data_IF_758065648307
#
_entry.id   IF_758065648307
#
_cell.length_a   1.000
_cell.length_b   1.000
_cell.length_c   1.000
_cell.angle_alpha   90.00
_cell.angle_beta   90.00
_cell.angle_gamma   90.00
#
_symmetry.space_group_name_H-M   'P 1'
#
loop_
_entity.id
_entity.type
_entity.pdbx_description
1 polymer ?
#
# COMPACT_ATOMS: atom_id res chain seq x y z
N UNK A 1 46.99 2.78 -9.83
CA UNK A 1 45.79 2.16 -10.52
C UNK A 1 44.51 2.75 -9.59
N UNK A 2 44.79 3.19 -8.26
CA UNK A 2 43.82 3.45 -7.67
C UNK A 2 42.72 4.41 -7.58
N UNK A 3 42.43 5.75 -8.49
CA UNK A 3 41.33 6.51 -8.79
C UNK A 3 40.31 6.04 -9.64
N UNK A 4 40.69 5.10 -9.79
CA UNK A 4 39.84 4.16 -11.12
C UNK A 4 38.75 3.37 -10.30
N UNK A 5 39.10 2.47 -8.97
CA UNK A 5 38.60 1.96 -7.99
C UNK A 5 37.87 2.87 -6.74
N UNK A 6 38.05 4.41 -6.63
CA UNK A 6 37.28 5.17 -5.99
C UNK A 6 36.43 5.58 -6.85
N UNK A 7 36.63 6.04 -8.33
CA UNK A 7 35.22 6.24 -8.65
C UNK A 7 33.70 5.44 -9.10
N UNK A 8 34.12 3.95 -9.10
CA UNK A 8 33.58 3.05 -9.33
C UNK A 8 33.23 2.98 -8.16
N UNK A 9 33.69 2.85 -7.04
CA UNK A 9 33.18 2.54 -5.31
C UNK A 9 31.78 3.60 -5.63
N UNK A 10 32.41 4.97 -5.44
CA UNK A 10 31.97 6.18 -5.39
C UNK A 10 30.63 6.16 -6.44
N UNK A 11 30.66 5.42 -7.69
CA UNK A 11 29.32 5.29 -8.53
C UNK A 11 28.08 4.16 -7.69
N UNK A 12 29.11 3.09 -7.49
CA UNK A 12 28.33 2.36 -6.44
C UNK A 12 27.61 2.43 -5.33
N UNK A 13 27.75 3.53 -4.60
CA UNK A 13 27.32 3.73 -3.45
C UNK A 13 26.03 4.82 -3.99
N UNK A 14 26.49 5.64 -4.92
CA UNK A 14 24.79 6.28 -5.65
C UNK A 14 24.18 5.70 -5.75
N UNK A 15 24.24 4.14 -6.90
CA UNK A 15 23.44 3.63 -7.20
C UNK A 15 22.32 2.57 -6.20
N UNK A 16 23.20 2.42 -5.23
CA UNK A 16 22.44 1.69 -4.39
C UNK A 16 21.50 2.67 -2.90
N UNK A 17 21.47 3.32 -3.39
CA UNK A 17 20.60 3.84 -2.25
C UNK A 17 18.99 4.47 -3.11
N UNK A 18 18.75 3.86 -4.42
CA UNK A 18 17.61 4.48 -4.91
C UNK A 18 16.52 3.48 -5.12
N UNK A 19 16.44 2.94 -4.21
CA UNK A 19 15.65 1.57 -4.10
C UNK A 19 14.40 2.49 -2.83
N UNK A 20 13.82 2.99 -3.03
CA UNK A 20 12.29 3.65 -2.61
C UNK A 20 11.91 2.72 -3.35
N UNK A 21 11.87 1.05 -3.56
CA UNK A 21 10.71 0.39 -3.25
C UNK A 21 9.09 1.24 -2.97
N UNK A 22 8.67 1.69 -3.25
CA UNK A 22 6.99 2.23 -3.14
C UNK A 22 6.16 1.24 -3.51
N UNK A 23 6.77 0.34 -2.38
CA UNK A 23 5.78 -1.36 -1.85
C UNK A 23 5.04 -0.50 -1.20
N UNK A 24 3.54 -0.15 -1.77
CA UNK A 24 2.46 0.40 -1.15
C UNK A 24 2.47 -0.49 0.32
N UNK A 25 3.03 0.55 1.33
CA UNK A 25 2.76 0.45 2.53
C UNK A 25 1.46 0.13 2.60
N UNK A 26 1.86 -1.24 3.47
CA UNK A 26 0.29 -1.74 3.81
C UNK A 26 -0.39 -0.69 4.99
N UNK A 27 -1.74 -0.29 4.15
CA UNK A 27 -2.57 0.47 5.22
C UNK A 27 -2.87 0.10 6.44
N UNK A 28 -2.92 0.93 7.31
CA UNK A 28 -2.78 1.15 8.88
C UNK A 28 -4.12 0.63 9.00
N UNK A 29 -4.40 -0.12 9.63
CA UNK A 29 -5.44 -1.06 9.90
C UNK A 29 -6.55 -0.13 10.65
N UNK A 30 -6.47 0.88 10.97
CA UNK A 30 -7.04 2.22 11.60
C UNK A 30 -7.81 2.83 10.06
N UNK A 31 -6.92 2.90 8.62
CA UNK A 31 -7.38 3.37 7.47
C UNK A 31 -8.92 2.45 6.89
N UNK A 32 -8.89 1.14 7.74
CA UNK A 32 -9.97 0.06 7.18
C UNK A 32 -11.14 0.56 7.88
N UNK A 33 -11.17 1.32 9.29
CA UNK A 33 -12.09 1.63 10.14
C UNK A 33 -12.92 2.29 9.22
N UNK A 34 -13.96 1.71 7.96
CA UNK A 34 -15.07 2.70 7.39
C UNK A 34 -16.64 1.57 7.61
N UNK A 35 -17.07 2.65 8.25
CA UNK A 35 -18.72 2.25 8.20
C UNK A 35 -18.93 2.00 7.14
N UNK A 36 -20.07 0.58 6.98
CA UNK A 36 -20.70 0.05 5.84
C UNK A 36 -21.37 0.74 4.69
N UNK A 37 -21.48 2.07 5.02
CA UNK A 37 -22.49 3.30 4.44
C UNK A 37 -21.71 4.08 3.84
N UNK A 38 -20.25 3.69 3.64
CA UNK A 38 -19.41 5.60 4.13
C UNK A 38 -18.10 4.55 2.63
N UNK A 39 -18.33 3.21 2.37
CA UNK A 39 -17.46 2.43 1.94
C UNK A 39 -17.49 2.14 0.59
N UNK A 40 -16.59 2.80 -0.29
CA UNK A 40 -16.74 2.44 -1.67
C UNK A 40 -15.99 1.55 -2.34
N UNK A 41 -16.84 0.82 -3.23
CA UNK A 41 -16.63 -0.36 -3.68
C UNK A 41 -15.20 -0.28 -4.41
N UNK A 42 -14.03 -1.13 -4.27
CA UNK A 42 -13.10 -0.95 -4.72
C UNK A 42 -12.39 -2.66 -5.43
N UNK A 43 -13.79 -3.52 -5.30
CA UNK A 43 -13.48 -4.77 -6.12
C UNK A 43 -14.89 -5.57 -6.58
N UNK A 44 -14.79 -6.48 -7.06
CA UNK A 44 -16.09 -7.27 -8.12
C UNK A 44 -16.66 -7.76 -6.84
N UNK A 45 -17.80 -8.30 -7.52
CA UNK A 45 -18.70 -8.66 -6.32
C UNK A 45 -18.02 -10.45 -6.20
N UNK A 46 -18.14 -10.86 -4.72
CA UNK A 46 -17.57 -12.19 -4.57
C UNK A 46 -16.11 -12.28 -3.86
N UNK A 47 -15.31 -10.86 -4.79
CA UNK A 47 -14.20 -10.93 -4.21
C UNK A 47 -13.60 -12.09 -3.13
N UNK A 48 -12.59 -12.80 -3.30
CA UNK A 48 -12.12 -13.36 -2.00
C UNK A 48 -11.41 -11.77 -1.26
N UNK A 49 -11.01 -12.30 0.24
CA UNK A 49 -10.34 -11.43 0.86
C UNK A 49 -8.88 -11.03 0.36
N UNK A 50 -7.96 -12.58 0.57
CA UNK A 50 -6.86 -11.71 -0.57
C UNK A 50 -6.86 -11.01 -1.78
N UNK A 51 -7.36 -11.38 -2.77
CA UNK A 51 -7.73 -10.94 -3.99
C UNK A 51 -8.03 -9.44 -3.41
N UNK A 52 -8.69 -8.95 -2.89
CA UNK A 52 -9.13 -7.47 -2.14
C UNK A 52 -7.75 -6.47 -1.64
N UNK A 53 -6.87 -7.69 -0.66
CA UNK A 53 -6.31 -6.74 0.05
C UNK A 53 -4.90 -7.07 -1.26
N UNK A 54 -4.53 -7.94 -2.32
CA UNK A 54 -3.58 -7.54 -2.88
C UNK A 54 -3.99 -6.56 -3.83
N UNK A 55 -5.09 -5.84 -4.27
CA UNK A 55 -5.33 -4.78 -4.90
C UNK A 55 -4.99 -3.48 -4.26
N UNK A 56 -4.74 -3.91 -2.55
CA UNK A 56 -4.09 -2.84 -1.84
C UNK A 56 -5.94 -1.77 -1.06
N UNK A 57 -6.59 -2.56 -0.83
CA UNK A 57 -7.45 -2.60 0.01
C UNK A 57 -7.77 -3.18 0.95
N UNK A 58 -9.48 -2.24 1.68
CA UNK A 58 -9.69 -3.26 2.99
C UNK A 58 -10.88 -4.52 2.72
N UNK A 59 -10.78 -5.59 3.25
CA UNK A 59 -12.08 -6.18 2.95
C UNK A 59 -13.04 -6.53 4.78
N UNK A 60 -14.04 -6.53 4.64
CA UNK A 60 -14.65 -6.50 5.71
C UNK A 60 -16.02 -7.58 5.38
N UNK A 61 -16.21 -8.75 5.64
CA UNK A 61 -17.42 -9.42 5.49
C UNK A 61 -18.19 -9.66 6.77
N UNK A 62 -17.87 -8.86 7.99
CA UNK A 62 -18.91 -9.13 9.01
C UNK A 62 -21.05 -9.17 8.55
N UNK A 63 -20.93 -7.85 8.02
CA UNK A 63 -22.15 -7.28 7.49
C UNK A 63 -22.50 -8.41 6.32
N UNK A 64 -23.86 -8.70 5.80
CA UNK A 64 -24.32 -8.97 4.54
C UNK A 64 -24.58 -7.85 3.81
N UNK A 65 -24.69 -7.94 2.72
CA UNK A 65 -25.51 -6.75 1.99
C UNK A 65 -24.87 -5.61 1.57
N UNK A 66 -23.22 -5.48 2.17
CA UNK A 66 -22.88 -4.06 1.97
C UNK A 66 -21.57 -4.20 1.17
N UNK A 67 -20.54 -3.41 1.12
CA UNK A 67 -19.37 -3.73 0.53
C UNK A 67 -18.31 -4.35 1.41
N UNK A 68 -18.01 -5.46 0.90
CA UNK A 68 -16.96 -5.80 1.57
C UNK A 68 -15.12 -5.57 1.30
N UNK A 69 -14.84 -5.10 -0.26
CA UNK A 69 -13.72 -4.65 -0.68
C UNK A 69 -14.26 -3.39 -0.79
N UNK A 70 -13.16 -2.74 0.00
CA UNK A 70 -13.24 -1.11 -0.17
C UNK A 70 -12.09 -0.65 -0.25
N UNK A 71 -12.01 0.96 -0.82
CA UNK A 71 -10.79 1.67 -0.50
C UNK A 71 -10.31 2.33 1.10
N UNK A 72 -9.06 1.58 1.31
CA UNK A 72 -9.15 2.32 2.80
C UNK A 72 -9.09 3.84 2.44
N UNK A 73 -8.84 4.21 3.67
CA UNK A 73 -9.50 6.03 4.21
C UNK A 73 -7.98 6.60 3.51
N UNK A 74 -8.24 7.68 3.08
CA UNK A 74 -6.90 8.46 2.73
C UNK A 74 -6.35 8.46 4.04
N UNK A 75 -4.67 8.29 3.77
CA UNK A 75 -4.09 8.66 5.29
C UNK A 75 -4.14 10.32 5.42
N UNK A 76 -4.88 10.63 7.02
CA UNK A 76 -4.47 11.87 6.88
C UNK A 76 -3.07 11.71 7.31
N UNK A 77 -2.14 12.17 6.20
CA UNK A 77 -0.57 12.58 6.18
C UNK A 77 -0.65 13.41 7.79
N UNK A 78 -0.35 12.79 8.62
CA UNK A 78 -0.25 13.39 9.72
C UNK A 78 1.15 14.64 9.60
N UNK A 79 0.71 15.39 8.95
CA UNK A 79 1.21 16.75 8.70
C UNK A 79 2.03 17.41 9.85
N UNK A 80 2.36 17.08 10.62
CA UNK A 80 3.28 18.21 11.79
C UNK A 80 4.09 18.79 11.05
#
# INVERSE_FOLDING_TARGET
MEKKVICVLAIALVLGLSSSAKGQAPFTEAQCQIQPKFRINCGPPSISAQACYDKGCCFDSDKTGVIWCYYPSPEAECVL
#
